data_IF_206148550642
#
_entry.id   IF_206148550642
#
_cell.length_a   1.000
_cell.length_b   1.000
_cell.length_c   1.000
_cell.angle_alpha   90.00
_cell.angle_beta   90.00
_cell.angle_gamma   90.00
#
_symmetry.space_group_name_H-M   'P 1'
#
loop_
_entity.id
_entity.type
_entity.pdbx_description
1 polymer ?
#
# COMPACT_ATOMS: atom_id res chain seq x y z
N UNK A 1 -25.43 -15.35 -15.30
CA UNK A 1 -24.82 -16.13 -15.76
C UNK A 1 -23.69 -15.69 -16.83
N UNK A 2 -23.43 -14.32 -16.77
CA UNK A 2 -22.76 -13.49 -17.32
C UNK A 2 -21.53 -12.95 -16.09
N UNK A 3 -22.00 -13.16 -15.05
CA UNK A 3 -20.72 -13.16 -13.94
C UNK A 3 -20.26 -14.75 -14.02
N UNK A 4 -20.93 -15.10 -13.49
CA UNK A 4 -20.52 -16.82 -13.93
C UNK A 4 -18.99 -16.94 -14.86
N UNK A 5 -19.81 -16.98 -15.85
CA UNK A 5 -18.94 -17.06 -17.31
C UNK A 5 -17.51 -16.32 -17.62
N UNK A 6 -17.27 -15.15 -16.93
CA UNK A 6 -16.64 -13.96 -16.57
C UNK A 6 -16.09 -13.61 -15.35
N UNK A 7 -16.14 -14.89 -14.45
CA UNK A 7 -15.27 -14.82 -12.92
C UNK A 7 -13.88 -15.46 -12.80
N UNK A 8 -13.42 -15.47 -11.58
CA UNK A 8 -12.19 -16.12 -11.43
C UNK A 8 -12.01 -17.16 -10.85
N UNK A 9 -13.50 -18.12 -10.75
CA UNK A 9 -14.20 -18.99 -10.46
C UNK A 9 -13.93 -19.29 -8.59
N UNK A 10 -13.91 -20.31 -8.13
CA UNK A 10 -13.08 -20.41 -6.08
C UNK A 10 -12.23 -21.21 -6.24
N UNK A 11 -11.84 -21.90 -7.22
CA UNK A 11 -11.04 -23.38 -6.75
C UNK A 11 -9.77 -22.14 -5.80
N UNK A 12 -9.50 -21.33 -6.65
CA UNK A 12 -8.09 -20.56 -5.79
C UNK A 12 -8.50 -19.13 -5.29
N UNK A 13 -9.73 -19.28 -4.52
CA UNK A 13 -10.14 -17.85 -3.87
C UNK A 13 -9.45 -18.39 -2.48
N UNK A 14 -9.62 -18.75 -1.80
CA UNK A 14 -8.69 -18.47 -0.44
C UNK A 14 -6.90 -17.97 -0.78
N UNK A 15 -6.43 -18.48 -1.77
CA UNK A 15 -5.25 -17.86 -2.44
C UNK A 15 -5.23 -16.53 -2.69
N UNK A 16 -6.27 -16.03 -3.25
CA UNK A 16 -6.45 -14.57 -3.54
C UNK A 16 -6.95 -13.67 -2.26
N UNK A 17 -6.92 -14.26 -1.24
CA UNK A 17 -7.47 -13.26 -0.34
C UNK A 17 -6.97 -13.21 0.84
N UNK A 18 -6.26 -14.64 1.14
CA UNK A 18 -5.26 -15.00 2.29
C UNK A 18 -3.51 -15.14 1.98
N UNK A 19 -2.92 -14.05 2.66
CA UNK A 19 -1.69 -14.25 2.64
C UNK A 19 -0.65 -15.01 2.58
N UNK A 20 -1.22 -16.31 3.42
CA UNK A 20 0.03 -17.11 3.69
C UNK A 20 -0.26 -17.86 2.30
N UNK A 21 -1.38 -18.44 1.92
CA UNK A 21 -2.77 -19.46 0.85
C UNK A 21 -1.85 -18.56 -0.52
N UNK A 22 -1.62 -17.56 -0.34
CA UNK A 22 -1.08 -17.13 -1.82
C UNK A 22 0.63 -17.40 -1.60
N UNK A 23 0.96 -17.42 -0.91
CA UNK A 23 2.55 -17.54 -0.75
C UNK A 23 3.36 -18.75 -1.05
N UNK A 24 2.26 -19.79 -0.54
CA UNK A 24 2.29 -21.04 -0.65
C UNK A 24 1.94 -21.62 -1.78
N UNK A 25 0.89 -21.44 -2.69
CA UNK A 25 0.71 -21.23 -3.78
C UNK A 25 1.51 -20.71 -4.84
N UNK A 26 1.98 -19.45 -4.79
CA UNK A 26 3.24 -18.97 -5.58
C UNK A 26 4.23 -19.93 -5.43
N UNK A 27 4.79 -20.16 -4.34
CA UNK A 27 5.92 -20.86 -3.97
C UNK A 27 6.17 -22.50 -4.44
N UNK A 28 4.84 -22.90 -4.73
CA UNK A 28 4.63 -24.16 -5.42
C UNK A 28 4.77 -24.43 -6.87
N UNK A 29 4.55 -22.84 -7.46
CA UNK A 29 5.00 -22.84 -8.64
C UNK A 29 6.31 -22.47 -9.80
N UNK A 30 7.36 -22.10 -8.17
CA UNK A 30 8.14 -21.79 -8.52
C UNK A 30 8.69 -20.24 -8.52
N UNK A 31 7.53 -19.12 -8.42
CA UNK A 31 7.41 -17.68 -8.33
C UNK A 31 8.59 -17.19 -7.35
N UNK A 32 9.14 -16.61 -7.21
CA UNK A 32 9.93 -16.18 -6.00
C UNK A 32 8.84 -15.48 -5.09
N UNK A 33 8.69 -15.61 -4.02
CA UNK A 33 8.25 -15.31 -3.05
C UNK A 33 8.91 -15.03 -1.51
N UNK A 34 8.68 -14.31 -0.48
CA UNK A 34 9.55 -14.22 0.79
C UNK A 34 9.34 -15.39 1.32
N UNK A 35 10.09 -15.85 2.36
CA UNK A 35 10.28 -17.01 3.37
C UNK A 35 9.20 -16.26 4.52
N UNK A 36 8.05 -17.44 4.40
CA UNK A 36 7.01 -17.23 5.34
C UNK A 36 6.65 -18.01 6.01
N UNK A 37 6.54 -18.56 7.48
CA UNK A 37 5.55 -19.40 7.98
C UNK A 37 4.69 -18.73 8.68
N UNK A 38 3.46 -19.73 9.13
CA UNK A 38 2.07 -19.21 9.74
C UNK A 38 1.96 -20.04 11.32
N UNK A 39 1.99 -19.63 12.30
CA UNK A 39 1.78 -19.78 13.53
C UNK A 39 0.72 -18.89 14.27
N UNK A 40 0.39 -19.44 15.39
CA UNK A 40 -0.12 -19.20 16.61
C UNK A 40 0.53 -18.78 18.16
N UNK A 41 2.13 -19.37 17.87
CA UNK A 41 3.25 -19.40 19.05
C UNK A 41 3.96 -18.61 18.67
N UNK A 42 4.73 -17.84 19.30
CA UNK A 42 6.11 -17.25 19.46
C UNK A 42 7.43 -18.51 19.53
N UNK A 43 7.28 -19.24 20.15
CA UNK A 43 8.67 -20.26 19.92
C UNK A 43 8.37 -20.96 18.97
N UNK A 44 7.13 -21.41 17.97
CA UNK A 44 7.68 -21.78 16.52
C UNK A 44 8.08 -20.70 15.60
N UNK A 45 7.60 -19.54 15.89
CA UNK A 45 8.43 -18.66 15.12
C UNK A 45 10.01 -18.30 15.20
N UNK A 46 10.06 -18.52 16.84
CA UNK A 46 11.60 -18.16 17.04
C UNK A 46 12.30 -19.20 16.07
N UNK A 47 11.82 -20.35 16.37
CA UNK A 47 12.71 -21.79 15.87
C UNK A 47 13.00 -21.31 14.45
N UNK A 48 11.47 -21.01 13.73
CA UNK A 48 11.67 -20.98 12.39
C UNK A 48 13.05 -19.62 12.07
N UNK A 49 13.02 -18.88 12.75
CA UNK A 49 13.62 -17.65 12.50
C UNK A 49 14.85 -17.72 12.76
N UNK A 50 15.57 -18.43 13.68
CA UNK A 50 16.65 -18.81 13.58
C UNK A 50 17.11 -19.64 12.80
N UNK A 51 16.19 -20.95 12.49
CA UNK A 51 17.09 -21.97 11.60
C UNK A 51 17.30 -21.48 10.26
N UNK A 52 16.61 -19.94 9.86
CA UNK A 52 16.37 -19.34 8.79
C UNK A 52 17.49 -18.05 8.88
N UNK A 53 18.22 -18.19 9.66
CA UNK A 53 19.14 -16.96 10.62
C UNK A 53 18.20 -15.45 9.90
N UNK A 54 16.91 -15.17 10.47
CA UNK A 54 16.74 -14.13 9.69
C UNK A 54 16.55 -13.07 10.25
N UNK A 55 16.90 -12.93 11.64
CA UNK A 55 16.96 -11.29 12.60
C UNK A 55 17.96 -10.49 11.81
N UNK A 56 18.79 -10.85 11.14
CA UNK A 56 19.94 -10.17 10.89
C UNK A 56 19.36 -9.26 9.63
N UNK A 57 18.32 -9.59 9.04
CA UNK A 57 17.72 -8.25 8.50
C UNK A 57 16.33 -8.16 9.19
N UNK A 58 16.00 -8.76 9.91
CA UNK A 58 14.64 -9.00 10.71
C UNK A 58 13.06 -9.71 9.96
N UNK A 59 12.07 -9.63 10.70
CA UNK A 59 11.10 -10.41 9.74
C UNK A 59 10.13 -9.30 10.09
N UNK A 60 9.41 -9.56 9.11
CA UNK A 60 7.91 -9.02 9.40
C UNK A 60 6.28 -9.70 9.71
N UNK A 61 5.90 -9.60 11.52
CA UNK A 61 4.93 -10.02 11.82
C UNK A 61 3.50 -9.61 11.33
N UNK A 62 2.55 -9.97 10.92
CA UNK A 62 1.18 -9.93 10.25
C UNK A 62 0.17 -10.79 10.20
N UNK A 63 -0.88 -10.25 10.06
CA UNK A 63 -2.47 -10.90 9.89
C UNK A 63 -2.59 -11.67 8.68
N UNK A 64 -3.24 -12.83 8.49
CA UNK A 64 -3.50 -13.70 7.19
C UNK A 64 -4.26 -12.68 6.33
N UNK A 65 -5.47 -12.16 7.06
CA UNK A 65 -6.91 -11.43 6.37
C UNK A 65 -6.20 -10.03 6.77
N UNK A 66 -5.75 -9.06 6.50
CA UNK A 66 -6.03 -7.32 7.17
C UNK A 66 -5.26 -6.92 5.96
N UNK A 67 -5.39 -5.11 5.85
CA UNK A 67 -5.13 -4.15 5.02
C UNK A 67 -4.95 -3.15 5.24
N UNK A 68 -4.30 -2.08 4.86
CA UNK A 68 -3.95 -0.96 5.18
C UNK A 68 -2.58 -0.62 6.42
N UNK A 69 -2.05 -2.15 6.60
CA UNK A 69 -1.02 -1.66 7.53
C UNK A 69 -1.21 -2.46 8.75
N UNK A 70 -2.55 -2.36 9.21
CA UNK A 70 -3.70 -2.92 9.76
C UNK A 70 -2.70 -4.16 10.69
N UNK A 71 -2.01 -4.13 12.16
CA UNK A 71 -1.25 -5.23 12.70
C UNK A 71 0.22 -5.95 11.77
N UNK A 72 0.80 -4.76 11.14
CA UNK A 72 2.30 -5.28 10.56
C UNK A 72 3.16 -4.49 11.35
N UNK A 73 4.34 -5.64 11.60
CA UNK A 73 5.29 -4.88 12.90
C UNK A 73 6.50 -5.55 12.33
N UNK A 74 7.35 -5.20 12.05
CA UNK A 74 9.01 -5.41 11.69
C UNK A 74 9.24 -5.24 13.62
N UNK A 75 10.19 -6.82 13.21
CA UNK A 75 10.73 -7.23 14.77
C UNK A 75 12.30 -7.41 14.00
N UNK A 76 12.79 -7.31 14.79
CA UNK A 76 14.69 -7.18 14.54
C UNK A 76 15.38 -7.94 15.82
N UNK A 77 14.20 -8.57 17.06
CA UNK A 77 15.23 -9.17 17.83
C UNK A 77 13.87 -10.33 18.35
N UNK A 78 14.36 -11.35 19.70
CA UNK A 78 13.11 -11.88 20.07
C UNK A 78 12.26 -11.46 20.87
N UNK A 79 12.51 -10.71 21.42
CA UNK A 79 11.49 -10.22 22.66
C UNK A 79 10.82 -8.78 21.77
N UNK A 80 10.99 -8.46 20.90
CA UNK A 80 10.13 -7.50 20.09
C UNK A 80 8.84 -8.76 18.89
N UNK A 81 9.73 -9.58 18.75
CA UNK A 81 8.81 -10.95 17.99
C UNK A 81 7.79 -11.28 19.26
N UNK A 82 8.10 -11.59 20.69
CA UNK A 82 7.14 -12.27 21.43
C UNK A 82 6.28 -11.23 21.71
N UNK A 83 6.67 -9.89 22.16
CA UNK A 83 5.73 -8.78 22.11
C UNK A 83 4.44 -8.15 21.18
N UNK A 84 5.05 -8.51 20.42
CA UNK A 84 4.46 -8.39 18.92
C UNK A 84 3.16 -9.21 18.25
N UNK A 85 3.30 -10.75 18.88
CA UNK A 85 2.71 -11.95 18.69
C UNK A 85 1.78 -11.91 19.63
N UNK A 86 2.01 -11.54 21.03
CA UNK A 86 1.23 -11.66 21.69
C UNK A 86 0.12 -10.31 22.10
N UNK A 87 0.78 -9.58 21.27
CA UNK A 87 -0.06 -8.31 21.29
C UNK A 87 -1.41 -8.00 20.26
N UNK A 88 -1.31 -9.22 19.38
CA UNK A 88 -1.70 -9.45 17.98
C UNK A 88 -2.59 -10.69 18.19
N UNK A 89 -1.93 -11.80 18.42
CA UNK A 89 -2.89 -13.21 18.77
C UNK A 89 -4.13 -12.86 19.33
N UNK A 90 -5.35 -13.83 18.80
CA UNK A 90 -6.44 -13.36 19.60
C UNK A 90 -7.19 -12.17 19.35
N UNK A 91 -6.71 -11.12 18.47
CA UNK A 91 -7.32 -9.94 18.66
C UNK A 91 -8.08 -9.41 17.02
N UNK A 92 -9.31 -8.98 17.33
CA UNK A 92 -10.08 -8.92 16.10
C UNK A 92 -9.41 -7.48 15.45
N UNK A 93 -8.70 -7.51 13.94
CA UNK A 93 -8.36 -6.41 13.32
C UNK A 93 -9.39 -5.49 12.89
N UNK A 94 -9.17 -4.84 11.67
CA UNK A 94 -10.00 -3.54 11.96
C UNK A 94 -11.20 -4.16 10.31
N UNK A 95 -10.61 -4.85 9.76
CA UNK A 95 -11.61 -6.01 9.21
C UNK A 95 -12.30 -6.68 9.37
N UNK A 96 -12.44 -6.91 10.72
CA UNK A 96 -13.81 -7.56 11.86
C UNK A 96 -12.92 -9.00 11.81
N UNK A 97 -12.19 -9.25 11.24
CA UNK A 97 -11.27 -10.42 11.54
C UNK A 97 -10.52 -10.86 12.69
N UNK A 98 -10.90 -12.06 13.25
CA UNK A 98 -9.99 -13.09 14.65
C UNK A 98 -8.76 -12.93 14.21
N UNK A 99 -7.64 -12.74 14.72
CA UNK A 99 -6.40 -13.37 14.44
C UNK A 99 -5.83 -14.72 15.08
N UNK A 100 -6.37 -15.54 15.28
CA UNK A 100 -6.39 -16.86 15.26
C UNK A 100 -4.96 -17.43 15.16
N UNK A 101 -4.42 -17.22 14.02
CA UNK A 101 -3.34 -17.08 13.57
C UNK A 101 -2.63 -15.99 12.91
N UNK A 102 -1.08 -15.69 13.14
CA UNK A 102 -0.27 -14.56 11.96
C UNK A 102 0.34 -15.38 11.15
N UNK A 103 1.17 -14.74 10.48
CA UNK A 103 2.55 -14.95 9.71
C UNK A 103 3.73 -14.60 9.98
N UNK A 104 4.72 -14.72 10.29
CA UNK A 104 5.93 -14.59 10.28
C UNK A 104 6.54 -14.45 9.00
N UNK A 105 6.98 -13.41 8.34
CA UNK A 105 8.11 -12.96 7.09
C UNK A 105 9.37 -12.68 6.73
N UNK A 106 9.96 -13.21 5.86
CA UNK A 106 11.74 -12.34 5.92
C UNK A 106 11.03 -10.68 5.39
N UNK A 107 12.06 -10.13 6.40
CA UNK A 107 11.75 -8.42 6.34
C UNK A 107 12.56 -8.03 5.11
N UNK A 108 11.60 -7.74 3.71
CA UNK A 108 12.46 -7.44 2.21
C UNK A 108 13.27 -6.02 2.50
N UNK A 109 14.24 -6.17 1.95
CA UNK A 109 14.83 -4.41 1.46
C UNK A 109 15.12 -4.29 -0.21
N UNK A 110 14.57 -3.29 -0.06
CA UNK A 110 14.31 -3.07 -1.65
C UNK A 110 13.54 -2.05 -2.01
N UNK A 111 13.15 -1.57 -3.33
CA UNK A 111 11.80 -0.72 -3.28
C UNK A 111 10.72 -0.87 -3.38
N UNK A 112 9.97 -0.16 -2.82
CA UNK A 112 8.43 -0.64 -3.05
C UNK A 112 7.36 0.07 -4.08
N UNK A 113 7.21 -1.06 -4.88
CA UNK A 113 6.33 -0.42 -6.03
C UNK A 113 4.71 -1.27 -6.07
N UNK A 114 3.60 -0.89 -6.67
CA UNK A 114 2.73 -0.92 -7.12
C UNK A 114 2.62 -0.99 -8.74
N UNK A 115 2.39 -2.17 -8.54
CA UNK A 115 1.81 -2.24 -10.03
C UNK A 115 0.11 -2.93 -10.34
N UNK A 116 -0.55 -2.21 -10.51
CA UNK A 116 -2.47 -1.84 -10.77
C UNK A 116 -2.49 -2.95 -12.25
N UNK A 117 -3.49 -3.78 -13.10
CA UNK A 117 -3.71 -4.12 -13.90
C UNK A 117 -4.87 -4.57 -13.97
N UNK A 118 -5.01 -4.88 -15.61
CA UNK A 118 -6.67 -5.46 -15.61
C UNK A 118 -6.55 -6.72 -16.23
N UNK A 119 -7.36 -7.90 -16.30
CA UNK A 119 -7.21 -9.46 -17.03
C UNK A 119 -8.79 -9.51 -17.80
N UNK A 120 -8.68 -9.81 -18.68
CA UNK A 120 -9.79 -10.88 -19.77
C UNK A 120 -9.04 -11.85 -19.94
N UNK A 121 -10.12 -12.89 -19.68
CA UNK A 121 -9.57 -14.22 -20.54
C UNK A 121 -8.29 -14.80 -19.98
N UNK A 122 -7.59 -14.29 -18.77
CA UNK A 122 -6.54 -14.47 -18.47
C UNK A 122 -5.70 -13.89 -19.80
N UNK A 123 -5.74 -13.28 -20.14
CA UNK A 123 -4.66 -11.68 -20.51
C UNK A 123 -4.56 -10.85 -19.61
N UNK A 124 -3.61 -10.44 -19.25
CA UNK A 124 -3.48 -9.44 -18.14
C UNK A 124 -2.58 -7.87 -19.02
N UNK A 125 -3.04 -7.12 -18.48
CA UNK A 125 -2.66 -5.57 -19.08
C UNK A 125 -2.15 -4.67 -17.79
N UNK A 126 -0.80 -4.31 -18.28
CA UNK A 126 -0.60 -3.61 -16.47
C UNK A 126 -1.17 -1.96 -17.05
N UNK A 127 -1.52 -1.08 -15.95
CA UNK A 127 -2.90 0.25 -16.29
C UNK A 127 -1.70 1.36 -15.70
N UNK A 128 -0.95 1.03 -14.71
CA UNK A 128 -0.04 1.76 -13.91
C UNK A 128 0.76 1.17 -13.16
N UNK A 129 2.01 1.55 -13.44
CA UNK A 129 3.15 1.36 -12.48
C UNK A 129 3.49 2.68 -11.58
N UNK A 130 3.47 1.98 -9.91
CA UNK A 130 3.94 3.63 -9.06
C UNK A 130 4.81 2.95 -8.18
N UNK A 131 5.58 3.87 -7.72
CA UNK A 131 6.67 4.07 -6.58
C UNK A 131 6.71 4.52 -5.30
N UNK A 132 6.46 3.61 -4.53
CA UNK A 132 6.14 4.32 -3.13
C UNK A 132 7.56 5.21 -2.64
N UNK A 133 7.14 6.08 -1.67
CA UNK A 133 8.78 6.47 -1.44
C UNK A 133 7.59 6.21 0.85
N UNK A 134 8.76 5.70 1.32
CA UNK A 134 8.84 6.16 2.83
C UNK A 134 9.47 7.19 3.78
N UNK A 135 9.24 7.43 4.29
CA UNK A 135 10.26 8.36 5.08
C UNK A 135 9.99 7.76 6.95
N UNK A 136 10.82 8.34 7.74
CA UNK A 136 10.66 8.58 9.21
C UNK A 136 9.98 9.63 9.77
N UNK A 137 9.04 9.52 10.35
CA UNK A 137 8.45 10.48 11.40
C UNK A 137 7.90 9.71 12.75
N UNK A 138 7.58 10.69 13.58
CA UNK A 138 6.98 10.37 14.72
C UNK A 138 7.92 8.97 16.05
N UNK A 139 8.78 8.85 14.95
CA UNK A 139 9.78 7.25 15.47
C UNK A 139 8.76 6.29 15.06
N UNK A 140 8.49 6.51 14.26
CA UNK A 140 7.90 5.33 13.13
C UNK A 140 9.10 5.42 11.62
N UNK A 141 9.79 4.33 11.18
CA UNK A 141 10.66 4.08 10.25
C UNK A 141 9.42 3.78 8.54
N UNK A 142 8.41 3.72 8.76
CA UNK A 142 7.46 3.12 7.51
C UNK A 142 6.51 4.00 7.47
N UNK A 143 6.61 5.44 7.74
CA UNK A 143 5.61 6.62 7.35
C UNK A 143 5.88 6.42 6.17
N UNK A 144 4.22 5.74 5.23
CA UNK A 144 4.46 6.82 3.83
C UNK A 144 4.34 8.16 3.36
N UNK A 145 5.10 8.48 2.74
CA UNK A 145 5.48 9.86 1.94
C UNK A 145 5.21 10.32 1.04
N UNK A 146 4.50 9.84 -0.23
CA UNK A 146 4.50 9.46 -1.41
C UNK A 146 4.29 8.54 -2.10
N UNK A 147 3.11 8.66 -3.23
CA UNK A 147 3.47 7.61 -4.26
C UNK A 147 3.54 8.37 -5.69
N UNK A 148 4.71 7.69 -6.15
CA UNK A 148 4.56 8.77 -7.79
C UNK A 148 4.30 7.41 -9.13
N UNK A 149 3.61 8.06 -10.21
CA UNK A 149 3.18 7.05 -11.36
C UNK A 149 4.43 7.20 -11.94
N UNK A 150 4.69 5.80 -12.61
CA UNK A 150 6.12 6.03 -13.20
C UNK A 150 6.06 6.07 -14.79
N UNK A 151 6.68 6.08 -15.94
CA UNK A 151 6.36 6.06 -17.08
C UNK A 151 6.63 4.28 -17.40
N UNK A 152 5.48 4.14 -18.84
CA UNK A 152 4.91 2.83 -19.02
C UNK A 152 6.44 2.03 -19.63
N UNK A 153 7.70 2.47 -19.45
CA UNK A 153 9.02 2.01 -20.20
C UNK A 153 9.91 2.35 -19.43
N UNK A 154 11.05 1.26 -19.24
CA UNK A 154 12.21 0.85 -18.41
C UNK A 154 12.84 -0.96 -17.78
N UNK A 155 13.71 -0.83 -17.77
CA UNK A 155 13.89 -1.99 -16.74
C UNK A 155 13.36 -2.66 -15.95
N UNK A 156 12.96 -1.63 -14.96
CA UNK A 156 12.85 -1.87 -13.38
C UNK A 156 11.03 -2.10 -14.05
N UNK A 157 10.17 -1.22 -14.91
CA UNK A 157 8.83 -1.52 -15.17
C UNK A 157 8.60 -2.59 -16.13
N UNK A 158 9.65 -3.31 -16.77
CA UNK A 158 9.75 -4.57 -17.59
C UNK A 158 9.44 -5.53 -16.29
N UNK A 159 10.78 -5.70 -15.66
CA UNK A 159 11.17 -6.65 -14.84
C UNK A 159 9.55 -7.02 -13.72
N UNK A 160 8.86 -6.01 -13.57
CA UNK A 160 7.97 -5.99 -12.79
C UNK A 160 6.68 -6.04 -12.89
N UNK A 161 6.35 -5.94 -14.44
CA UNK A 161 5.42 -6.21 -15.27
C UNK A 161 5.30 -8.09 -15.75
N UNK A 162 6.42 -8.38 -15.80
CA UNK A 162 7.02 -10.01 -15.61
C UNK A 162 6.92 -10.71 -14.87
N UNK A 163 7.26 -10.15 -13.56
CA UNK A 163 6.77 -10.89 -12.29
C UNK A 163 5.31 -10.75 -11.98
N UNK A 164 4.62 -9.77 -12.02
CA UNK A 164 3.17 -9.72 -11.68
C UNK A 164 2.06 -10.62 -12.58
N UNK A 165 2.99 -10.76 -14.01
CA UNK A 165 2.45 -11.56 -14.96
C UNK A 165 1.80 -12.85 -13.90
N UNK A 166 2.71 -13.55 -14.08
CA UNK A 166 3.24 -14.87 -13.32
C UNK A 166 2.36 -14.74 -12.00
N UNK A 167 2.86 -13.86 -11.01
CA UNK A 167 1.63 -14.11 -10.21
C UNK A 167 0.39 -13.69 -10.60
N UNK A 168 -0.53 -13.51 -10.87
CA UNK A 168 -1.85 -13.14 -11.25
C UNK A 168 -2.26 -14.63 -12.15
N UNK A 169 -0.82 -15.16 -12.88
CA UNK A 169 -1.44 -16.82 -14.18
C UNK A 169 -1.14 -17.83 -12.79
N UNK A 170 -0.55 -17.61 -11.99
CA UNK A 170 -0.05 -18.59 -10.66
C UNK A 170 -1.55 -18.58 -9.67
N UNK A 171 -2.10 -17.12 -9.74
CA UNK A 171 -3.19 -17.01 -8.92
C UNK A 171 -4.80 -17.31 -9.76
N UNK A 172 -4.75 -18.03 -10.16
CA UNK A 172 -5.66 -18.02 -11.58
C UNK A 172 -6.79 -17.10 -11.78
N UNK A 173 -5.84 -16.02 -12.04
CA UNK A 173 -6.67 -14.52 -11.79
C UNK A 173 -7.02 -14.56 -13.92
N UNK A 174 -8.49 -13.97 -14.13
CA UNK A 174 -8.91 -14.77 -15.51
C UNK A 174 -9.37 -13.40 -15.55
N UNK A 175 -10.17 -12.56 -14.58
CA UNK A 175 -11.27 -11.20 -15.06
C UNK A 175 -10.68 -10.46 -13.92
N UNK A 176 -11.04 -8.97 -14.16
CA UNK A 176 -10.94 -7.77 -13.12
C UNK A 176 -10.18 -7.19 -13.03
N UNK A 177 -9.74 -6.15 -12.50
CA UNK A 177 -8.73 -5.63 -11.98
C UNK A 177 -8.12 -6.37 -10.73
N UNK A 178 -6.60 -5.83 -11.30
CA UNK A 178 -5.74 -6.55 -9.57
C UNK A 178 -4.70 -5.12 -9.13
N UNK A 179 -4.63 -5.08 -7.81
CA UNK A 179 -3.57 -4.64 -7.30
C UNK A 179 -2.19 -5.13 -6.69
N UNK A 180 -1.00 -5.11 -6.97
CA UNK A 180 -0.11 -6.01 -6.71
C UNK A 180 0.84 -5.30 -6.12
N UNK A 181 1.29 -5.14 -4.71
CA UNK A 181 2.55 -4.73 -4.08
C UNK A 181 3.36 -5.29 -3.98
N UNK A 182 4.61 -5.06 -4.19
CA UNK A 182 6.01 -5.61 -4.70
C UNK A 182 7.10 -4.77 -4.11
N UNK A 183 8.22 -5.41 -3.61
CA UNK A 183 9.27 -5.04 -3.34
C UNK A 183 10.59 -5.29 -4.18
N UNK A 184 11.09 -4.71 -4.79
CA UNK A 184 12.27 -5.22 -5.95
C UNK A 184 13.75 -4.91 -4.89
N UNK A 185 14.40 -5.77 -4.87
CA UNK A 185 14.90 -6.43 -3.90
C UNK A 185 16.19 -6.34 -5.07
N UNK A 186 17.28 -6.37 -4.42
CA UNK A 186 18.88 -6.83 -4.70
C UNK A 186 18.47 -8.71 -6.45
N UNK A 187 17.44 -9.35 -5.30
CA UNK A 187 17.51 -10.44 -5.69
C UNK A 187 16.66 -10.54 -6.98
N UNK A 188 15.54 -9.46 -7.67
CA UNK A 188 14.87 -9.22 -8.33
C UNK A 188 13.22 -8.98 -7.56
N UNK A 189 12.37 -9.04 -8.13
CA UNK A 189 11.10 -8.41 -7.68
C UNK A 189 10.30 -9.80 -6.39
N UNK A 190 9.91 -9.05 -5.37
CA UNK A 190 9.30 -10.20 -4.30
C UNK A 190 7.83 -9.38 -3.64
N UNK A 191 6.89 -10.65 -3.56
CA UNK A 191 5.46 -10.10 -3.92
C UNK A 191 5.39 -9.65 -2.02
N UNK A 192 5.01 -8.68 -1.91
CA UNK A 192 4.20 -8.28 -0.54
C UNK A 192 2.77 -8.73 -0.39
N UNK A 193 1.83 -8.09 -1.47
CA UNK A 193 0.57 -8.60 -1.16
C UNK A 193 -0.05 -8.44 -2.80
N UNK A 194 -0.53 -9.10 -3.05
CA UNK A 194 -2.23 -9.14 -4.35
C UNK A 194 -3.52 -9.17 -4.04
N UNK A 195 -4.30 -8.16 -4.44
CA UNK A 195 -5.59 -8.21 -4.35
C UNK A 195 -6.78 -8.18 -5.55
N UNK A 196 -7.19 -8.73 -5.55
CA UNK A 196 -7.85 -9.06 -7.28
C UNK A 196 -9.07 -8.41 -6.88
N UNK A 197 -8.74 -6.42 -6.77
CA UNK A 197 -10.10 -5.64 -6.60
C UNK A 197 -8.37 -4.32 -7.16
N UNK A 198 -9.82 -3.41 -7.59
CA UNK A 198 -9.03 -2.11 -8.04
C UNK A 198 -8.39 -1.41 -6.52
N UNK A 199 -7.47 -0.88 -7.05
CA UNK A 199 -6.62 -0.02 -5.99
C UNK A 199 -7.34 0.86 -5.09
N UNK A 200 -6.98 0.96 -3.70
CA UNK A 200 -8.21 1.73 -2.83
C UNK A 200 -7.75 3.12 -2.55
N UNK A 201 -8.50 4.12 -1.68
CA UNK A 201 -8.02 5.49 -1.58
C UNK A 201 -8.90 6.62 -3.15
N UNK A 202 -7.58 7.04 -3.59
CA UNK A 202 -7.31 8.18 -4.22
C UNK A 202 -6.81 7.84 -5.62
N UNK A 203 -5.66 6.78 -5.96
CA UNK A 203 -5.46 5.64 -6.42
C UNK A 203 -6.04 5.94 -8.32
N UNK A 204 -7.47 5.97 -7.99
CA UNK A 204 -8.44 5.88 -9.63
C UNK A 204 -8.36 7.56 -10.21
N UNK A 205 -8.46 8.11 -9.08
CA UNK A 205 -8.73 9.34 -9.69
C UNK A 205 -7.18 9.85 -10.28
N UNK A 206 -6.12 10.00 -8.97
CA UNK A 206 -4.44 9.96 -9.72
C UNK A 206 -4.44 8.94 -10.46
N UNK A 207 -4.47 8.09 -11.19
CA UNK A 207 -4.04 7.17 -12.40
C UNK A 207 -4.74 7.83 -13.28
N UNK A 208 -6.19 8.52 -13.43
CA UNK A 208 -6.51 8.80 -14.87
C UNK A 208 -6.16 10.22 -15.13
N UNK A 209 -5.17 10.92 -14.20
CA UNK A 209 -4.80 12.19 -14.00
C UNK A 209 -3.45 11.72 -15.04
N UNK A 210 -2.87 10.82 -14.19
CA UNK A 210 -1.53 10.42 -14.57
C UNK A 210 -1.03 9.47 -16.18
N UNK A 211 -2.39 9.04 -16.75
CA UNK A 211 -1.97 8.19 -18.10
C UNK A 211 -3.48 8.47 -18.70
N UNK A 212 -4.54 8.90 -17.83
CA UNK A 212 -5.86 9.38 -19.35
C UNK A 212 -6.45 7.86 -18.62
N UNK A 213 -6.50 7.36 -18.27
CA UNK A 213 -7.16 5.77 -17.86
C UNK A 213 -6.57 5.12 -16.33
N UNK A 214 -7.71 4.49 -16.17
CA UNK A 214 -7.18 3.41 -14.51
C UNK A 214 -7.72 1.93 -15.09
N UNK A 215 -7.07 1.05 -14.25
CA UNK A 215 -7.88 -0.58 -14.43
C UNK A 215 -8.85 -0.64 -14.24
N UNK A 216 -9.58 0.42 -13.36
CA UNK A 216 -11.35 0.18 -13.43
C UNK A 216 -11.41 0.11 -14.61
N UNK A 217 -11.58 1.41 -15.06
CA UNK A 217 -12.05 2.15 -16.30
C UNK A 217 -11.57 0.75 -17.67
N UNK A 218 -10.32 0.81 -17.36
CA UNK A 218 -10.15 -0.72 -18.61
C UNK A 218 -11.01 -1.77 -18.35
N UNK A 219 -11.01 -2.27 -17.64
CA UNK A 219 -11.75 -3.17 -16.91
C UNK A 219 -13.53 -3.12 -17.48
N UNK A 220 -13.63 -2.08 -17.12
CA UNK A 220 -15.29 -1.84 -17.51
C UNK A 220 -15.20 -2.07 -19.24
N UNK A 221 -14.36 -1.18 -19.89
CA UNK A 221 -14.36 -1.59 -21.07
C UNK A 221 -14.00 -2.51 -22.14
N UNK A 222 -13.22 -3.40 -21.67
CA UNK A 222 -13.17 -5.00 -21.63
C UNK A 222 -14.14 -5.70 -21.68
N UNK A 223 -15.36 -5.19 -20.64
CA UNK A 223 -16.27 -5.94 -20.23
C UNK A 223 -17.43 -5.53 -20.94
N UNK A 224 -17.53 -4.52 -21.23
CA UNK A 224 -18.71 -3.50 -22.18
C UNK A 224 -18.33 -4.12 -23.85
N UNK A 225 -17.02 -4.00 -24.23
CA UNK A 225 -16.90 -3.61 -25.69
C UNK A 225 -16.54 -5.48 -26.74
N UNK A 226 -17.58 -6.26 -25.42
CA UNK A 226 -16.72 -7.68 -26.35
C UNK A 226 -15.33 -7.60 -26.65
N UNK A 227 -14.26 -7.90 -25.86
CA UNK A 227 -13.57 -8.04 -26.41
C UNK A 227 -12.91 -7.52 -28.12
N UNK A 228 -12.30 -6.09 -27.52
CA UNK A 228 -10.87 -5.85 -28.67
C UNK A 228 -9.38 -6.47 -27.82
N UNK A 229 -9.45 -7.38 -28.62
CA UNK A 229 -7.92 -7.75 -27.91
C UNK A 229 -6.99 -6.55 -27.75
N UNK A 230 -6.39 -6.25 -26.94
CA UNK A 230 -5.34 -5.17 -26.44
C UNK A 230 -4.06 -6.12 -26.78
N UNK A 231 -3.63 -5.09 -28.29
CA UNK A 231 -2.12 -6.33 -28.53
C UNK A 231 -1.03 -6.03 -27.51
N UNK A 232 -1.02 -4.68 -27.01
CA UNK A 232 -0.15 -4.79 -26.05
C UNK A 232 -0.62 -4.87 -24.95
N UNK A 233 0.77 -5.74 -23.90
CA UNK A 233 0.35 -5.78 -22.42
C UNK A 233 0.64 -4.74 -21.18
N UNK A 234 1.11 -3.70 -21.37
CA UNK A 234 1.32 -2.74 -21.17
C UNK A 234 0.49 -1.41 -21.55
N UNK A 235 -0.64 -1.17 -21.07
CA UNK A 235 -2.09 -0.46 -21.55
C UNK A 235 -1.86 1.15 -21.19
N UNK A 236 -0.69 1.39 -20.57
CA UNK A 236 -1.10 3.06 -20.39
C UNK A 236 0.21 3.61 -20.88
N UNK A 237 0.55 4.79 -20.83
CA UNK A 237 1.31 6.12 -21.36
C UNK A 237 1.34 7.09 -20.24
N UNK A 238 2.49 7.64 -19.71
CA UNK A 238 2.40 8.54 -18.84
C UNK A 238 2.21 9.78 -19.19
N UNK A 239 1.12 10.93 -19.44
CA UNK A 239 0.63 12.15 -20.02
C UNK A 239 1.28 13.33 -18.69
N UNK A 240 0.92 12.73 -17.32
CA UNK A 240 1.21 13.96 -16.71
C UNK A 240 2.01 13.61 -15.17
N UNK A 241 3.23 13.83 -14.90
CA UNK A 241 3.68 13.49 -13.34
C UNK A 241 2.53 13.92 -12.37
N UNK A 242 2.26 12.70 -11.76
CA UNK A 242 1.43 12.61 -10.68
C UNK A 242 1.46 11.84 -9.12
N UNK A 243 2.05 12.79 -8.16
CA UNK A 243 1.92 12.45 -6.85
C UNK A 243 0.65 12.05 -5.83
N UNK A 244 0.89 11.24 -5.28
CA UNK A 244 -0.27 10.85 -3.91
C UNK A 244 0.67 11.53 -2.97
N UNK A 245 0.67 12.29 -2.12
CA UNK A 245 1.17 12.59 -0.90
C UNK A 245 0.23 12.36 0.41
N UNK A 246 0.37 11.04 1.05
CA UNK A 246 0.65 10.97 2.24
C UNK A 246 0.68 12.41 3.56
N UNK A 247 -0.12 13.12 4.15
CA UNK A 247 -0.03 13.81 4.91
C UNK A 247 0.24 13.25 6.23
N UNK A 248 1.29 14.06 6.62
CA UNK A 248 2.11 13.66 7.82
C UNK A 248 2.11 14.71 8.98
N UNK A 249 1.26 14.22 9.99
CA UNK A 249 1.24 15.25 11.58
C UNK A 249 2.33 14.78 12.28
N UNK A 250 2.99 15.67 12.61
CA UNK A 250 4.33 16.10 13.67
C UNK A 250 3.36 16.51 15.06
N UNK A 251 2.12 16.44 15.35
CA UNK A 251 1.63 17.32 16.12
C UNK A 251 0.14 16.07 16.45
N UNK A 252 -0.13 16.22 17.62
CA UNK A 252 -1.24 15.79 18.66
C UNK A 252 -2.06 16.40 19.18
N UNK A 253 -3.57 16.55 19.38
CA UNK A 253 -4.38 17.25 20.07
C UNK A 253 -6.37 17.14 19.31
N UNK A 254 -6.89 17.86 20.10
CA UNK A 254 -8.24 18.04 19.69
C UNK A 254 -8.01 19.17 18.58
N UNK A 255 -8.70 19.08 17.22
CA UNK A 255 -8.65 20.22 15.83
C UNK A 255 -9.68 21.24 16.46
N UNK A 256 -9.20 22.11 16.52
CA UNK A 256 -10.20 23.40 16.45
C UNK A 256 -10.39 23.60 15.33
N UNK A 257 -9.90 23.81 14.23
CA UNK A 257 -10.43 24.33 13.20
C UNK A 257 -9.21 24.01 11.97
N UNK A 258 -9.37 23.66 10.78
CA UNK A 258 -8.50 24.27 9.75
C UNK A 258 -7.93 25.47 9.88
N UNK A 259 -5.87 24.97 9.55
CA UNK A 259 -5.05 26.57 9.58
C UNK A 259 -5.00 26.96 8.28
N UNK A 260 -4.92 28.21 7.98
CA UNK A 260 -4.48 28.63 6.84
C UNK A 260 -3.59 28.03 6.09
N UNK A 261 -2.66 27.10 6.39
CA UNK A 261 -1.44 26.49 5.97
C UNK A 261 -2.46 25.12 4.79
N UNK A 262 -3.71 24.79 4.86
CA UNK A 262 -4.32 23.92 3.86
C UNK A 262 -4.72 24.82 2.53
N UNK A 263 -5.31 26.27 3.19
CA UNK A 263 -5.26 27.10 1.99
C UNK A 263 -4.49 27.50 1.17
N UNK A 264 -2.97 27.42 1.89
CA UNK A 264 -2.02 27.76 1.00
C UNK A 264 -1.85 26.24 -0.08
N UNK A 265 -1.64 24.81 0.38
CA UNK A 265 -2.10 24.03 -0.27
C UNK A 265 -2.79 23.72 -1.65
N UNK A 266 -3.83 24.45 -1.13
CA UNK A 266 -5.07 24.33 -2.49
C UNK A 266 -4.61 25.39 -3.59
N UNK A 267 -3.48 26.35 -2.85
CA UNK A 267 -3.44 27.04 -4.28
C UNK A 267 -1.61 26.65 -4.77
N UNK A 268 -1.43 25.78 -4.52
CA UNK A 268 -0.20 24.97 -5.50
C UNK A 268 -0.42 24.70 -6.56
N UNK A 269 0.22 25.11 -7.85
CA UNK A 269 0.15 25.24 -9.20
C UNK A 269 -0.35 23.63 -9.44
N UNK A 270 0.71 22.64 -8.52
CA UNK A 270 -0.04 21.25 -9.27
C UNK A 270 -0.82 20.50 -8.29
N UNK A 271 -1.15 21.47 -7.39
CA UNK A 271 -3.03 21.28 -6.31
C UNK A 271 -3.95 20.23 -7.50
N UNK A 272 -4.42 19.42 -7.36
CA UNK A 272 -5.65 18.39 -7.85
C UNK A 272 -6.83 18.35 -6.89
N UNK A 273 -6.39 17.60 -5.59
CA UNK A 273 -7.25 17.78 -4.65
C UNK A 273 -6.80 17.34 -3.17
N UNK A 274 -7.43 17.41 -1.97
CA UNK A 274 -7.60 16.90 -0.75
C UNK A 274 -8.40 16.62 -0.18
N UNK A 275 -8.21 15.56 0.22
CA UNK A 275 -8.89 14.68 0.68
C UNK A 275 -8.54 14.39 2.42
N UNK A 276 -9.25 15.29 3.50
CA UNK A 276 -9.54 15.19 4.68
C UNK A 276 -9.62 13.93 5.63
N UNK A 277 -8.68 12.95 6.35
CA UNK A 277 -9.62 12.25 7.38
C UNK A 277 -9.93 12.37 8.72
N UNK A 278 -9.26 13.78 8.86
CA UNK A 278 -10.03 14.09 10.43
C UNK A 278 -10.79 15.78 9.86
N UNK A 279 -11.28 16.30 10.75
CA UNK A 279 -11.66 17.47 11.37
C UNK A 279 -11.68 17.84 12.32
N UNK A 280 -12.63 19.17 12.26
CA UNK A 280 -12.90 19.89 13.80
C UNK A 280 -13.70 19.28 14.48
N UNK A 281 -13.62 19.30 16.03
CA UNK A 281 -13.76 18.62 16.94
C UNK A 281 -12.97 16.90 17.55
N UNK A 282 -12.32 16.58 15.61
CA UNK A 282 -11.47 14.91 16.27
C UNK A 282 -10.31 15.25 16.64
N UNK A 283 -9.91 14.23 17.27
CA UNK A 283 -8.53 14.13 17.98
C UNK A 283 -7.37 13.74 16.64
N UNK A 284 -6.52 14.47 16.32
CA UNK A 284 -5.54 14.53 15.42
C UNK A 284 -4.27 13.68 16.29
N UNK A 285 -3.76 12.27 15.50
CA UNK A 285 -2.97 11.73 16.11
C UNK A 285 -1.33 11.83 15.38
N UNK A 286 -0.32 11.95 15.89
CA UNK A 286 1.06 12.12 15.35
C UNK A 286 1.19 10.78 14.07
N UNK A 287 1.69 11.48 13.37
CA UNK A 287 1.52 10.11 12.02
C UNK A 287 2.58 8.73 12.34
N UNK A 288 2.07 8.11 11.98
CA UNK A 288 2.86 6.31 12.46
C UNK A 288 2.84 5.28 11.64
N UNK A 289 1.42 5.42 10.36
CA UNK A 289 0.59 4.66 9.97
C UNK A 289 -0.27 5.39 9.06
N UNK A 290 -0.73 4.17 7.96
CA UNK A 290 -1.59 4.90 7.36
C UNK A 290 -3.24 5.43 8.17
N UNK A 291 -3.42 4.63 8.89
CA UNK A 291 -4.44 5.11 10.02
C UNK A 291 -4.24 6.50 10.87
N UNK A 292 -2.86 6.74 11.06
CA UNK A 292 -3.14 8.08 11.71
C UNK A 292 -2.73 9.39 11.05
N UNK A 293 -2.74 8.89 9.38
CA UNK A 293 -2.32 10.07 8.63
C UNK A 293 -3.68 10.75 8.54
N UNK A 294 -3.31 12.09 8.33
CA UNK A 294 -4.63 13.18 8.23
C UNK A 294 -5.12 13.00 6.58
N UNK A 295 -4.41 13.13 6.32
CA UNK A 295 -5.23 13.00 4.50
C UNK A 295 -4.44 12.90 3.67
N UNK A 296 -4.97 12.81 2.40
CA UNK A 296 -4.41 12.69 0.93
C UNK A 296 -4.17 13.53 0.15
N UNK A 297 -3.15 13.80 -0.39
CA UNK A 297 -3.08 15.17 -1.34
C UNK A 297 -2.92 14.60 -2.64
N UNK A 298 -3.46 14.97 -3.92
CA UNK A 298 -2.93 14.76 -5.21
C UNK A 298 -2.21 16.04 -5.69
N UNK A 299 -1.49 16.44 -6.51
CA UNK A 299 -0.35 17.00 -6.89
C UNK A 299 -0.15 16.62 -8.76
N UNK A 300 -0.60 17.30 -9.18
CA UNK A 300 -0.32 16.61 -10.96
C UNK A 300 -0.02 17.53 -11.88
N UNK A 301 1.10 17.53 -12.90
CA UNK A 301 1.86 18.52 -13.36
C UNK A 301 2.61 18.12 -14.84
N UNK A 302 2.68 18.81 -15.74
CA UNK A 302 3.34 18.57 -16.48
C UNK A 302 4.79 18.29 -16.59
N UNK A 303 5.08 19.41 -15.18
CA UNK A 303 6.71 19.08 -15.05
C UNK A 303 6.58 18.79 -13.58
N UNK A 304 7.66 17.71 -13.72
CA UNK A 304 8.24 16.78 -12.86
C UNK A 304 8.54 18.24 -11.66
N UNK A 305 9.57 18.81 -12.22
CA UNK A 305 9.76 19.89 -11.22
C UNK A 305 8.75 20.98 -10.50
N UNK A 306 7.75 20.72 -10.78
CA UNK A 306 6.92 21.43 -10.55
C UNK A 306 6.05 20.94 -9.24
N UNK A 307 5.86 19.50 -9.15
CA UNK A 307 5.22 18.76 -8.79
C UNK A 307 6.11 18.28 -7.58
N UNK A 308 7.59 18.30 -7.80
CA UNK A 308 8.45 18.43 -6.58
C UNK A 308 8.29 19.36 -5.83
N UNK A 309 8.99 20.42 -6.42
CA UNK A 309 8.51 21.95 -6.02
C UNK A 309 7.17 22.21 -4.79
N UNK A 310 6.45 21.79 -4.95
CA UNK A 310 5.04 21.82 -4.77
C UNK A 310 5.02 20.74 -3.42
N UNK A 311 5.15 19.66 -3.65
CA UNK A 311 5.51 19.01 -2.87
C UNK A 311 6.31 19.13 -1.60
N UNK A 312 7.33 19.47 -1.38
CA UNK A 312 8.47 20.51 -1.19
C UNK A 312 7.87 21.31 0.03
N UNK A 313 7.24 22.28 -0.66
CA UNK A 313 6.64 23.10 0.14
C UNK A 313 5.23 22.72 1.26
N UNK A 314 4.18 21.42 0.95
CA UNK A 314 3.77 20.52 1.68
C UNK A 314 4.42 20.03 3.13
N UNK A 315 5.42 19.88 2.62
CA UNK A 315 6.24 19.32 3.68
C UNK A 315 6.89 20.65 4.81
N UNK A 316 7.32 21.49 3.86
CA UNK A 316 7.62 22.59 5.04
C UNK A 316 6.23 23.32 5.80
N UNK A 317 4.81 23.05 4.99
CA UNK A 317 3.86 24.09 5.62
C UNK A 317 3.59 22.64 6.93
N UNK A 318 3.12 21.45 6.85
CA UNK A 318 3.32 20.06 7.99
C UNK A 318 4.01 20.47 8.94
N UNK A 319 5.29 20.98 8.84
CA UNK A 319 6.12 21.05 10.18
C UNK A 319 5.69 22.07 11.02
N UNK A 320 4.59 23.10 10.17
CA UNK A 320 3.74 24.50 10.91
C UNK A 320 3.05 24.43 11.63
N UNK A 321 2.41 23.06 11.00
CA UNK A 321 0.87 22.59 11.32
C UNK A 321 -0.32 22.91 10.54
N UNK A 322 -0.99 21.88 10.18
CA UNK A 322 -1.89 22.15 8.91
C UNK A 322 -3.36 22.14 9.58
N UNK A 323 -3.46 22.24 11.17
CA UNK A 323 -4.78 22.49 11.93
C UNK A 323 -4.20 23.61 13.35
N UNK A 324 -5.53 23.72 13.43
CA UNK A 324 -5.51 24.87 14.57
C UNK A 324 -5.82 23.40 16.10
N UNK A 325 -4.91 23.76 17.04
CA UNK A 325 -4.97 22.65 18.19
C UNK A 325 -5.15 23.34 18.90
N UNK A 326 -6.25 22.43 20.04
CA UNK A 326 -6.50 22.77 21.60
C UNK A 326 -5.27 22.75 21.94
N UNK A 327 -4.87 23.53 23.29
CA UNK A 327 -3.79 23.69 24.37
C UNK A 327 -3.38 22.12 25.21
N UNK A 328 -2.58 21.88 25.24
CA UNK A 328 -2.29 20.72 25.75
C UNK A 328 -2.35 20.74 26.50
N UNK A 329 -3.37 20.15 27.84
CA UNK A 329 -3.31 20.23 29.28
C UNK A 329 -2.14 19.52 29.58
N UNK A 330 -1.19 20.18 29.77
CA UNK A 330 -0.48 20.28 30.49
C UNK A 330 -1.17 19.59 32.03
N UNK A 331 -0.35 18.27 32.23
CA UNK A 331 -0.99 17.87 33.88
C UNK A 331 -0.88 18.45 34.88
N UNK A 332 -2.08 19.23 35.40
CA UNK A 332 -1.54 19.86 36.43
C UNK A 332 -1.85 19.19 37.81
N UNK A 333 -1.21 18.26 37.63
CA UNK A 333 -0.64 17.77 39.20
C UNK A 333 -0.48 18.46 40.21
N UNK A 334 -1.43 18.90 40.94
CA UNK A 334 -1.40 20.30 41.83
C UNK A 334 -1.34 18.59 42.76
N UNK A 335 0.01 19.06 43.58
CA UNK A 335 0.23 18.31 44.99
C UNK A 335 -0.76 19.15 46.07
N UNK A 336 -1.78 17.97 46.47
CA UNK A 336 -2.26 17.89 47.87
C UNK A 336 -1.82 17.37 48.83
#
# INVERSE_FOLDING_TARGET
RYCIDHSNGTALSSCRRNKYEMVQKLGQLHIDVPLTIKSNSSDEFLTWIKNNNLFTKGVVIKPLKSAGTDSVHACFNEQELIEVVNQNIGKINQLNFKNDDLIAQEYLIGTEYVVDSTSINGNHIITNICCYKKTNANNSKFVYDYLDFLPETGDVQHNLAEYVYKVLDGLGVKYGPAHSEIMLTDKGPQLIETGIRPHGGVAIPACRLATGNSHLDLTLDLILSKSKRLENRIGFKLIKHTRIVFLISHFESYILDEHQNLEYIKKLISFVTLKLNVRPGKYLKKTVDLFSMPGLLILSHESKEQVESDYNLVRKLEQKGLFVLAASQESKTTKI
#
